data_IF_839966171138
#
_entry.id   IF_839966171138
#
_cell.length_a   1.000
_cell.length_b   1.000
_cell.length_c   1.000
_cell.angle_alpha   90.00
_cell.angle_beta   90.00
_cell.angle_gamma   90.00
#
_symmetry.space_group_name_H-M   'P 1'
#
loop_
_entity.id
_entity.type
_entity.pdbx_description
1 polymer ?
#
# COMPACT_ATOMS: atom_id res chain seq x y z
N UNK A 1 -18.65 10.65 -2.21
CA UNK A 1 -18.93 9.83 -3.45
C UNK A 1 -20.02 8.95 -2.71
N UNK A 2 -20.82 8.98 -3.49
CA UNK A 2 -22.35 7.49 -3.22
C UNK A 2 -22.16 6.64 -5.08
N UNK A 3 -22.73 5.27 -4.72
CA UNK A 3 -23.10 5.25 -5.91
C UNK A 3 -24.57 5.38 -6.33
N UNK A 4 -24.41 5.49 -7.68
CA UNK A 4 -25.99 5.18 -8.12
C UNK A 4 -26.77 3.92 -8.65
N UNK A 5 -27.63 3.51 -8.23
CA UNK A 5 -28.02 2.28 -8.00
C UNK A 5 -29.26 1.83 -8.30
N UNK A 6 -29.61 0.53 -9.07
CA UNK A 6 -31.26 -0.16 -9.29
C UNK A 6 -31.50 -1.03 -8.32
N UNK A 7 -31.53 -0.67 -6.77
CA UNK A 7 -31.80 -2.42 -5.99
C UNK A 7 -32.58 -3.51 -6.37
N UNK A 8 -33.18 -3.24 -7.02
CA UNK A 8 -34.32 -4.48 -8.04
C UNK A 8 -33.73 -4.84 -8.32
N UNK A 9 -32.30 -4.65 -9.29
CA UNK A 9 -31.75 -5.25 -10.32
C UNK A 9 -30.49 -5.69 -9.48
N UNK A 10 -30.06 -5.31 -8.51
CA UNK A 10 -28.67 -5.93 -7.82
C UNK A 10 -27.81 -4.86 -9.12
N UNK A 11 -27.68 -3.61 -9.16
CA UNK A 11 -26.87 -3.15 -10.43
C UNK A 11 -26.54 -1.78 -9.84
N UNK A 12 -25.44 -1.70 -10.28
CA UNK A 12 -24.79 0.35 -10.17
C UNK A 12 -24.66 0.71 -11.65
N UNK A 13 -25.16 1.39 -11.39
CA UNK A 13 -25.41 2.47 -13.17
C UNK A 13 -24.78 4.09 -12.90
N UNK A 14 -23.67 4.09 -12.16
CA UNK A 14 -23.12 5.29 -12.06
C UNK A 14 -22.61 5.91 -10.58
N UNK A 15 -21.60 6.52 -10.19
CA UNK A 15 -21.32 7.82 -8.99
C UNK A 15 -21.65 8.82 -8.90
N UNK A 16 -21.91 9.37 -7.58
CA UNK A 16 -22.44 10.71 -7.31
C UNK A 16 -21.32 10.92 -6.51
N UNK A 17 -20.60 12.25 -7.05
CA UNK A 17 -19.19 12.69 -6.28
C UNK A 17 -19.40 14.08 -5.89
N UNK A 18 -18.77 14.75 -5.10
CA UNK A 18 -18.67 16.32 -4.84
C UNK A 18 -17.09 16.98 -5.08
N UNK A 19 -17.37 18.31 -5.67
CA UNK A 19 -15.99 18.90 -6.29
C UNK A 19 -15.81 19.83 -4.98
N UNK A 20 -14.00 19.19 -4.88
CA UNK A 20 -13.62 19.85 -3.49
C UNK A 20 -13.35 21.43 -3.75
N UNK A 21 -13.58 22.42 -4.92
CA UNK A 21 -12.61 22.92 -5.14
C UNK A 21 -13.85 24.61 -5.73
N UNK A 22 -14.96 24.37 -5.74
CA UNK A 22 -15.97 25.25 -6.21
C UNK A 22 -17.06 25.73 -5.13
N UNK A 23 -16.96 27.12 -5.08
CA UNK A 23 -17.47 27.87 -4.01
C UNK A 23 -19.51 27.50 -3.66
N UNK A 24 -19.75 27.21 -4.95
CA UNK A 24 -20.99 26.17 -5.16
C UNK A 24 -20.54 24.85 -5.15
N UNK A 25 -20.74 23.90 -3.70
CA UNK A 25 -20.94 22.53 -3.62
C UNK A 25 -21.56 21.79 -4.44
N UNK A 26 -22.13 21.58 -5.36
CA UNK A 26 -23.21 20.73 -6.21
C UNK A 26 -22.61 19.44 -6.63
N UNK A 27 -23.56 18.13 -6.31
CA UNK A 27 -23.38 17.00 -6.35
C UNK A 27 -23.09 16.98 -8.17
N UNK A 28 -22.10 16.04 -8.64
CA UNK A 28 -22.13 15.78 -10.13
C UNK A 28 -22.13 14.11 -9.90
N UNK A 29 -23.33 13.98 -11.24
CA UNK A 29 -23.63 12.54 -11.22
C UNK A 29 -23.02 11.94 -12.80
N UNK A 30 -22.05 11.06 -12.47
CA UNK A 30 -21.64 10.38 -13.60
C UNK A 30 -22.42 8.58 -13.88
N UNK A 31 -22.92 8.97 -14.53
CA UNK A 31 -23.33 7.06 -15.15
C UNK A 31 -22.36 6.64 -16.22
N UNK A 32 -22.33 5.36 -15.86
CA UNK A 32 -21.34 4.41 -16.96
C UNK A 32 -22.46 3.01 -16.89
N UNK A 33 -22.33 2.01 -18.15
CA UNK A 33 -22.58 0.98 -17.98
C UNK A 33 -21.70 -0.43 -17.22
N UNK A 34 -20.60 0.05 -16.58
CA UNK A 34 -19.68 -0.50 -16.11
C UNK A 34 -18.92 0.41 -15.23
N UNK A 35 -18.70 -0.08 -13.73
CA UNK A 35 -18.34 1.30 -12.91
C UNK A 35 -16.72 0.37 -12.10
N UNK A 36 -15.35 1.13 -12.40
CA UNK A 36 -14.47 0.09 -12.22
C UNK A 36 -13.88 1.63 -10.97
N UNK A 37 -13.93 0.72 -9.16
CA UNK A 37 -13.36 1.41 -8.18
C UNK A 37 -11.81 1.26 -8.29
N UNK A 38 -11.17 2.14 -8.58
CA UNK A 38 -9.25 2.36 -8.07
C UNK A 38 -9.53 3.24 -7.25
N UNK A 39 -9.75 3.58 -6.10
CA UNK A 39 -9.65 5.15 -5.18
C UNK A 39 -8.70 4.61 -4.74
N UNK A 40 -8.30 3.61 -4.26
CA UNK A 40 -7.18 2.87 -3.09
C UNK A 40 -7.74 3.00 -2.01
N UNK A 41 -6.45 3.23 -0.75
CA UNK A 41 -7.05 2.92 0.56
C UNK A 41 -7.89 4.37 0.90
N UNK A 42 -8.24 5.34 0.63
CA UNK A 42 -8.75 6.25 1.33
C UNK A 42 -10.55 6.31 0.85
N UNK A 43 -11.28 5.20 0.23
CA UNK A 43 -12.80 5.87 -0.06
C UNK A 43 -13.31 4.85 0.72
N UNK A 44 -14.45 4.84 1.57
CA UNK A 44 -15.26 3.93 1.74
C UNK A 44 -16.23 2.84 0.72
N UNK A 45 -15.65 1.92 -0.02
CA UNK A 45 -16.44 1.39 -0.98
C UNK A 45 -17.08 0.54 -0.36
N UNK A 46 -16.90 -0.03 0.87
CA UNK A 46 -17.60 -0.84 1.59
C UNK A 46 -19.18 -0.20 2.11
N UNK A 47 -19.00 0.95 2.57
CA UNK A 47 -19.78 1.66 3.07
C UNK A 47 -20.96 2.16 2.31
N UNK A 48 -20.34 2.15 1.00
CA UNK A 48 -21.83 2.66 0.14
C UNK A 48 -22.51 1.02 -0.40
N UNK A 49 -21.16 -0.06 -0.81
CA UNK A 49 -22.03 -1.81 -0.69
C UNK A 49 -22.99 -1.88 0.52
N UNK A 50 -22.51 -1.27 1.86
CA UNK A 50 -23.48 -1.48 2.77
C UNK A 50 -24.96 -0.59 3.06
N UNK A 51 -24.71 0.52 2.65
CA UNK A 51 -25.54 1.58 2.05
C UNK A 51 -26.26 1.34 1.64
N UNK A 52 -26.12 1.37 0.03
CA UNK A 52 -27.21 1.04 -1.06
C UNK A 52 -27.70 -0.54 -1.47
N UNK A 53 -26.93 -1.39 -0.76
CA UNK A 53 -27.60 -2.84 -0.86
C UNK A 53 -27.74 -3.51 0.27
N UNK A 54 -27.46 -3.37 0.91
CA UNK A 54 -27.40 -3.45 2.48
C UNK A 54 -26.17 -4.71 2.53
N UNK A 55 -25.03 -4.59 1.68
CA UNK A 55 -23.87 -6.19 1.36
C UNK A 55 -22.77 -5.17 2.37
N UNK A 56 -22.37 -6.59 2.86
CA UNK A 56 -21.36 -6.53 4.04
C UNK A 56 -19.97 -7.50 3.55
N UNK A 57 -19.27 -6.47 3.05
CA UNK A 57 -18.01 -7.11 2.53
C UNK A 57 -16.94 -7.69 3.84
N UNK A 58 -16.77 -9.08 3.43
CA UNK A 58 -15.86 -9.68 4.66
C UNK A 58 -14.60 -9.14 4.45
N UNK A 59 -14.08 -8.69 5.36
CA UNK A 59 -12.75 -8.08 5.19
C UNK A 59 -12.13 -8.41 6.79
N UNK A 60 -10.42 -8.74 6.37
CA UNK A 60 -9.56 -8.83 6.93
C UNK A 60 -8.52 -7.75 7.27
N UNK A 61 -8.39 -7.25 8.68
CA UNK A 61 -7.35 -6.01 8.54
C UNK A 61 -6.11 -6.72 9.45
N UNK A 62 -4.93 -6.41 9.08
CA UNK A 62 -3.99 -6.92 10.50
C UNK A 62 -3.21 -5.42 10.61
N UNK A 63 -2.26 -5.78 11.01
CA UNK A 63 -1.48 -4.01 11.63
C UNK A 63 -0.06 -5.14 12.38
N UNK A 64 0.81 -4.52 11.92
CA UNK A 64 2.48 -4.41 12.89
C UNK A 64 2.51 -3.42 13.51
N UNK A 65 1.95 -2.07 13.28
CA UNK A 65 2.26 -0.52 13.87
C UNK A 65 3.40 0.20 13.03
N UNK A 66 3.67 -0.37 11.57
CA UNK A 66 5.08 0.17 10.84
C UNK A 66 4.28 1.71 10.41
N UNK A 67 5.19 2.29 10.79
CA UNK A 67 5.75 3.79 10.19
C UNK A 67 7.16 3.92 9.43
N UNK A 68 6.83 5.31 8.44
CA UNK A 68 8.32 5.89 7.87
C UNK A 68 8.40 7.02 7.83
N UNK A 69 9.60 7.09 7.46
CA UNK A 69 10.20 8.46 6.98
C UNK A 69 11.17 8.10 6.03
N UNK A 70 10.40 9.22 4.86
CA UNK A 70 11.73 8.80 3.46
C UNK A 70 11.88 10.07 3.04
N UNK A 71 13.02 10.54 2.09
CA UNK A 71 13.34 11.36 1.50
C UNK A 71 14.36 10.98 0.56
N UNK A 72 15.00 11.81 -0.27
CA UNK A 72 15.68 11.71 -1.73
C UNK A 72 16.97 12.28 -1.17
N UNK A 73 17.97 11.45 -0.71
CA UNK A 73 19.51 12.40 -0.67
C UNK A 73 20.83 11.64 -1.34
N UNK A 74 21.78 12.64 -1.58
CA UNK A 74 23.05 12.53 -2.36
C UNK A 74 23.89 12.17 -0.85
N UNK A 75 24.56 10.66 -0.90
CA UNK A 75 25.47 9.95 -0.15
C UNK A 75 27.18 10.50 -0.66
N UNK A 76 27.78 10.47 0.32
CA UNK A 76 29.04 10.66 0.29
C UNK A 76 29.75 9.98 1.19
N UNK A 77 31.09 9.60 0.68
CA UNK A 77 32.01 8.71 1.14
C UNK A 77 32.06 8.86 2.49
N UNK A 78 31.81 7.86 3.51
CA UNK A 78 31.99 7.56 4.59
C UNK A 78 33.66 7.56 5.03
N UNK A 79 34.13 7.09 4.38
CA UNK A 79 35.88 6.06 4.44
C UNK A 79 35.70 4.89 4.74
N UNK A 80 34.71 4.05 4.96
CA UNK A 80 34.37 2.76 4.79
C UNK A 80 33.70 2.28 3.55
N UNK A 81 34.68 1.35 3.08
CA UNK A 81 33.81 0.82 1.85
C UNK A 81 32.88 -0.11 1.73
N UNK A 82 32.51 -0.82 3.54
CA UNK A 82 31.51 -1.53 3.50
C UNK A 82 30.51 -0.69 3.12
N UNK A 83 30.10 0.71 3.44
CA UNK A 83 28.98 1.37 4.01
C UNK A 83 28.96 2.57 2.60
N UNK A 84 30.10 2.35 2.02
CA UNK A 84 30.01 3.00 0.77
C UNK A 84 29.11 2.36 -0.77
N UNK A 85 28.54 1.11 -0.36
CA UNK A 85 27.89 0.20 -1.39
C UNK A 85 26.75 1.19 -1.81
N UNK A 86 26.61 1.21 -3.14
CA UNK A 86 25.26 1.56 -3.99
C UNK A 86 23.79 0.87 -2.98
N UNK A 87 24.36 -0.21 -2.27
CA UNK A 87 22.37 -0.40 -1.64
C UNK A 87 22.81 -1.12 -0.74
N UNK A 88 22.18 -0.80 0.82
CA UNK A 88 22.52 -1.29 1.84
C UNK A 88 20.70 -0.98 2.15
N UNK A 89 20.52 -2.46 2.78
CA UNK A 89 19.54 -2.81 3.78
C UNK A 89 19.26 -2.80 5.06
N UNK A 90 19.02 -1.95 5.90
CA UNK A 90 19.06 -3.02 7.46
C UNK A 90 17.57 -2.84 7.91
N UNK A 91 17.17 -4.11 7.89
CA UNK A 91 15.78 -4.82 8.08
C UNK A 91 15.27 -4.74 9.42
N UNK A 92 14.33 -3.71 9.82
CA UNK A 92 13.52 -3.29 11.00
C UNK A 92 13.40 -4.99 11.27
N UNK A 93 12.25 -5.94 10.52
CA UNK A 93 11.96 -6.79 10.56
C UNK A 93 12.75 -8.01 11.39
N UNK A 94 13.86 -7.85 10.97
CA UNK A 94 14.93 -8.59 11.42
C UNK A 94 15.81 -8.36 12.15
N UNK A 95 15.39 -7.21 13.11
CA UNK A 95 16.35 -6.55 14.49
C UNK A 95 14.94 -6.10 15.35
N UNK A 96 14.08 -7.38 15.82
CA UNK A 96 12.52 -6.65 16.61
C UNK A 96 12.93 -6.43 17.97
N UNK A 97 14.80 -6.48 18.53
CA UNK A 97 14.46 -5.84 19.57
C UNK A 97 15.15 -4.24 19.78
N UNK A 98 15.36 -3.37 18.63
CA UNK A 98 15.25 -2.33 18.34
C UNK A 98 13.76 -1.44 17.53
N UNK A 99 12.79 -2.41 17.31
CA UNK A 99 11.88 -1.92 16.52
C UNK A 99 11.83 -0.88 15.65
N UNK A 100 13.39 -0.86 14.70
CA UNK A 100 13.70 -0.06 14.09
C UNK A 100 14.63 -0.58 12.82
N UNK A 101 15.00 0.32 11.48
CA UNK A 101 15.61 -0.01 10.57
C UNK A 101 15.66 0.98 9.37
N UNK A 102 16.56 0.50 8.45
CA UNK A 102 16.29 1.16 7.02
C UNK A 102 16.65 1.09 6.04
N UNK A 103 16.70 1.54 5.06
CA UNK A 103 16.51 0.61 3.35
C UNK A 103 17.30 2.33 2.94
N UNK A 104 18.32 1.94 1.91
CA UNK A 104 18.83 2.98 0.88
C UNK A 104 18.78 1.98 -0.20
N UNK A 105 18.21 2.92 -1.44
CA UNK A 105 17.60 2.25 -3.02
C UNK A 105 18.44 3.20 -3.77
N UNK A 106 19.43 2.94 -4.61
CA UNK A 106 19.70 3.78 -5.58
C UNK A 106 18.84 4.21 -6.32
N UNK A 107 18.52 6.13 -6.92
CA UNK A 107 17.70 5.76 -8.23
C UNK A 107 18.34 6.60 -9.35
N UNK A 108 19.19 7.16 -9.42
CA UNK A 108 20.19 6.79 -10.41
C UNK A 108 21.87 7.89 -10.52
N UNK A 109 22.17 7.69 -11.16
CA UNK A 109 23.33 8.32 -11.13
C UNK A 109 23.62 9.89 -10.52
N UNK A 110 24.96 10.66 -10.39
CA UNK A 110 24.82 12.11 -10.58
C UNK A 110 25.78 12.12 -11.53
N UNK A 111 25.73 13.41 -12.60
CA UNK A 111 26.78 13.73 -13.34
C UNK A 111 27.87 15.16 -12.78
N UNK A 112 27.22 16.07 -12.05
CA UNK A 112 28.20 17.25 -11.71
C UNK A 112 28.10 16.93 -10.27
N UNK A 113 29.31 16.56 -9.65
CA UNK A 113 29.30 15.89 -8.09
C UNK A 113 30.81 16.36 -7.42
N UNK A 114 30.68 16.63 -6.20
CA UNK A 114 31.64 17.14 -5.39
C UNK A 114 32.86 15.60 -5.28
N UNK A 115 34.14 15.84 -4.84
CA UNK A 115 35.01 15.04 -5.08
C UNK A 115 34.39 13.80 -4.12
N UNK A 116 33.85 13.85 -2.88
CA UNK A 116 33.92 12.83 -2.07
C UNK A 116 32.31 12.34 -2.08
N UNK A 117 31.71 12.82 -3.12
CA UNK A 117 30.26 12.37 -3.70
C UNK A 117 30.76 10.92 -4.08
N UNK A 118 29.69 10.06 -3.22
CA UNK A 118 29.23 8.23 -4.26
C UNK A 118 28.53 8.33 -5.83
N UNK A 119 28.40 9.85 -6.06
CA UNK A 119 27.79 10.11 -7.19
C UNK A 119 27.00 9.37 -7.60
N UNK A 120 25.59 9.15 -6.18
CA UNK A 120 24.58 8.47 -6.98
C UNK A 120 23.64 9.31 -5.81
N UNK A 121 21.81 9.69 -6.58
CA UNK A 121 20.87 10.05 -5.79
C UNK A 121 20.33 8.85 -5.38
N UNK A 122 19.66 8.70 -3.87
CA UNK A 122 19.14 7.85 -3.41
C UNK A 122 17.55 7.89 -2.70
N UNK A 123 17.04 6.72 -2.50
CA UNK A 123 15.93 7.14 -1.67
C UNK A 123 16.67 6.15 -0.09
N UNK A 124 16.36 7.60 0.89
CA UNK A 124 16.52 7.02 2.07
C UNK A 124 15.30 6.43 3.02
N UNK A 125 15.05 5.51 3.81
CA UNK A 125 14.05 5.16 4.48
C UNK A 125 14.36 4.68 5.90
N UNK A 126 13.93 5.09 6.66
CA UNK A 126 13.68 4.99 8.62
C UNK A 126 12.64 4.23 8.64
N UNK A 127 12.72 3.14 9.22
CA UNK A 127 11.21 2.82 9.30
C UNK A 127 10.99 2.10 10.40
N UNK A 128 9.87 2.27 11.40
CA UNK A 128 10.03 1.22 13.05
C UNK A 128 8.27 0.60 13.02
N UNK A 129 8.33 -0.33 13.83
CA UNK A 129 7.40 -1.28 13.84
C UNK A 129 6.68 -0.54 15.21
N UNK A 130 5.81 -1.70 15.80
CA UNK A 130 4.84 -1.78 17.06
C UNK A 130 4.65 -0.05 17.23
N UNK A 131 4.11 0.67 16.65
CA UNK A 131 2.91 2.29 16.97
C UNK A 131 4.73 2.76 17.32
N UNK A 132 5.81 2.88 17.00
CA UNK A 132 6.84 3.75 16.93
C UNK A 132 6.97 4.39 15.72
N UNK A 133 7.95 5.78 15.53
CA UNK A 133 8.16 6.44 14.60
C UNK A 133 9.10 6.97 14.43
N UNK A 134 9.72 6.98 13.52
CA UNK A 134 10.88 7.96 13.11
C UNK A 134 10.58 9.63 12.96
N UNK A 135 11.33 10.37 14.03
CA UNK A 135 11.08 11.56 13.64
C UNK A 135 10.82 12.09 12.55
N UNK A 136 10.25 13.36 12.32
CA UNK A 136 10.16 14.01 10.98
C UNK A 136 9.71 15.13 10.88
N UNK A 137 10.08 16.28 11.98
CA UNK A 137 9.82 17.71 11.94
C UNK A 137 11.49 18.02 11.49
N UNK A 138 12.34 17.44 11.93
CA UNK A 138 14.25 18.13 11.23
C UNK A 138 14.57 17.09 10.73
N UNK A 139 15.62 16.90 10.14
CA UNK A 139 16.57 16.57 9.85
C UNK A 139 17.59 16.05 10.94
N UNK A 140 17.94 17.48 11.48
CA UNK A 140 18.97 16.86 13.12
C UNK A 140 18.00 15.93 14.07
N UNK A 141 17.05 15.89 14.61
CA UNK A 141 16.26 15.11 14.90
C UNK A 141 16.02 13.81 15.02
N UNK A 142 15.89 13.61 13.36
CA UNK A 142 16.56 12.18 12.73
C UNK A 142 18.01 11.84 13.27
N UNK A 143 18.55 12.44 13.17
CA UNK A 143 20.11 11.72 13.04
C UNK A 143 20.46 11.76 14.71
N UNK A 144 19.95 12.50 15.39
CA UNK A 144 19.69 12.21 16.83
C UNK A 144 19.59 10.56 17.57
N UNK A 145 18.14 10.68 16.67
CA UNK A 145 17.30 9.30 16.82
C UNK A 145 18.06 8.59 15.87
N UNK A 146 18.94 8.70 14.79
CA UNK A 146 19.80 7.11 14.16
C UNK A 146 20.53 7.12 15.40
N UNK A 147 21.45 7.64 16.20
CA UNK A 147 22.74 7.70 16.25
C UNK A 147 22.49 6.98 18.03
N UNK A 148 20.91 7.20 18.38
CA UNK A 148 20.27 6.62 19.35
C UNK A 148 19.73 5.07 19.46
N UNK A 149 19.34 5.21 18.07
CA UNK A 149 17.97 3.76 18.24
C UNK A 149 18.75 3.06 16.64
N UNK A 150 19.90 2.94 15.70
CA UNK A 150 20.59 2.37 15.32
C UNK A 150 21.68 2.57 15.66
N UNK A 151 22.36 1.00 14.58
CA UNK A 151 23.72 1.07 14.62
C UNK A 151 24.50 2.40 14.24
N UNK A 152 26.06 2.39 14.58
CA UNK A 152 27.00 3.18 14.24
C UNK A 152 27.08 3.96 12.98
N UNK A 153 27.18 2.56 12.11
CA UNK A 153 27.53 2.54 10.82
C UNK A 153 26.10 3.38 10.10
N UNK A 154 25.03 2.73 10.37
CA UNK A 154 23.82 3.49 10.27
C UNK A 154 23.42 4.97 10.32
N UNK A 155 24.36 5.60 11.44
CA UNK A 155 24.46 6.99 11.86
C UNK A 155 25.80 7.64 10.84
N UNK A 156 26.57 6.48 10.68
CA UNK A 156 27.74 7.04 9.70
C UNK A 156 27.29 7.66 8.14
N UNK A 157 26.30 6.50 8.08
CA UNK A 157 26.05 6.58 6.11
C UNK A 157 24.89 8.16 6.43
N UNK A 158 24.25 8.03 7.23
CA UNK A 158 23.29 9.69 7.17
C UNK A 158 23.78 10.84 7.76
N UNK A 159 24.86 10.87 8.32
CA UNK A 159 25.22 11.97 8.68
C UNK A 159 26.61 12.68 7.52
N UNK A 160 26.72 11.07 6.63
CA UNK A 160 27.31 12.04 5.61
C UNK A 160 26.35 11.71 3.99
N UNK A 161 24.85 12.27 4.40
CA UNK A 161 23.65 12.22 3.22
C UNK A 161 23.47 13.86 3.18
N UNK A 162 23.81 14.46 1.92
CA UNK A 162 22.89 15.61 2.08
C UNK A 162 21.78 15.53 1.22
N UNK A 163 20.44 15.84 2.01
CA UNK A 163 19.30 15.62 1.76
C UNK A 163 18.87 16.56 0.45
N UNK A 164 18.11 16.30 -0.13
CA UNK A 164 17.55 16.75 -1.66
C UNK A 164 16.65 16.77 -1.34
N UNK A 165 15.40 16.34 -0.58
CA UNK A 165 14.32 16.56 -0.50
C UNK A 165 13.28 16.52 0.93
N UNK A 166 12.47 17.34 0.84
CA UNK A 166 11.23 17.09 2.06
C UNK A 166 11.59 15.92 2.82
N UNK A 167 11.50 15.62 4.14
CA UNK A 167 11.08 14.34 5.12
C UNK A 167 9.80 13.79 4.44
N UNK A 168 9.79 13.02 4.39
CA UNK A 168 8.59 12.53 3.81
C UNK A 168 7.78 11.17 5.16
N UNK A 169 6.67 11.14 5.77
CA UNK A 169 6.60 10.06 6.83
C UNK A 169 5.14 9.80 6.62
N UNK A 170 5.02 8.28 6.33
CA UNK A 170 3.34 7.92 6.04
C UNK A 170 3.50 6.60 7.87
N UNK A 171 2.24 6.64 7.91
CA UNK A 171 2.02 6.14 9.24
C UNK A 171 0.69 5.12 8.94
N UNK A 172 -0.23 4.88 7.81
CA UNK A 172 -1.03 4.31 7.48
C UNK A 172 -1.08 3.07 6.53
N UNK A 173 -0.27 2.07 7.51
CA UNK A 173 0.47 0.96 6.89
C UNK A 173 -0.64 -0.59 7.30
N UNK A 174 -1.92 -0.06 6.97
CA UNK A 174 -2.66 -1.66 7.83
C UNK A 174 -2.52 -2.05 6.20
N UNK A 175 -2.50 -3.62 6.85
CA UNK A 175 -2.57 -4.49 5.37
C UNK A 175 -4.43 -4.78 5.54
N UNK A 176 -5.50 -4.57 4.76
CA UNK A 176 -6.76 -4.26 4.27
C UNK A 176 -7.20 -5.26 3.37
N UNK A 177 -7.79 -6.49 3.61
CA UNK A 177 -8.13 -7.13 2.13
C UNK A 177 -9.71 -7.70 2.53
N UNK A 178 -10.00 -7.38 1.36
CA UNK A 178 -11.59 -7.32 0.64
C UNK A 178 -11.91 -8.86 0.50
N UNK A 179 -12.84 -9.78 0.69
CA UNK A 179 -13.17 -11.22 0.33
C UNK A 179 -13.97 -10.55 -0.65
N UNK A 180 -14.04 -10.42 -1.40
CA UNK A 180 -14.89 -10.08 -2.97
C UNK A 180 -15.29 -10.83 -3.27
N UNK A 181 -14.83 -12.49 -3.92
CA UNK A 181 -15.02 -13.62 -4.30
C UNK A 181 -15.46 -14.19 -3.61
N UNK A 182 -15.80 -13.88 -2.52
CA UNK A 182 -17.02 -14.96 -1.48
C UNK A 182 -18.19 -14.93 -1.10
N UNK A 183 -18.66 -13.34 -2.10
CA UNK A 183 -19.64 -12.97 -2.23
C UNK A 183 -20.86 -12.98 -3.05
N UNK A 184 -20.55 -14.11 -4.65
CA UNK A 184 -20.36 -14.30 -5.36
C UNK A 184 -21.78 -13.88 -6.01
N UNK A 185 -22.69 -14.00 -6.25
CA UNK A 185 -23.93 -13.46 -6.93
C UNK A 185 -24.57 -12.49 -6.48
N UNK A 186 -24.20 -12.62 -5.01
CA UNK A 186 -24.53 -10.98 -4.15
C UNK A 186 -24.07 -10.00 -4.24
N UNK A 187 -22.68 -10.03 -5.17
CA UNK A 187 -22.11 -8.78 -5.64
C UNK A 187 -22.74 -7.94 -6.73
N UNK A 188 -22.58 -7.06 -6.77
CA UNK A 188 -23.67 -5.99 -7.36
C UNK A 188 -23.38 -6.11 -9.33
N UNK A 189 -23.78 -5.93 -9.91
CA UNK A 189 -23.83 -5.80 -11.14
C UNK A 189 -23.10 -4.68 -11.71
N UNK A 190 -22.32 -4.56 -12.56
CA UNK A 190 -21.60 -3.75 -13.85
C UNK A 190 -20.40 -2.92 -11.94
N UNK A 191 -19.87 -3.23 -11.27
CA UNK A 191 -19.36 -2.35 -10.20
C UNK A 191 -18.11 -3.81 -10.12
N UNK A 192 -16.82 -3.04 -9.93
CA UNK A 192 -16.13 -4.14 -9.27
C UNK A 192 -14.72 -3.08 -8.51
N UNK A 193 -14.56 -3.74 -7.53
CA UNK A 193 -13.30 -2.74 -6.84
C UNK A 193 -11.96 -3.52 -7.75
N UNK A 194 -10.72 -2.53 -7.78
CA UNK A 194 -9.19 -2.74 -7.99
C UNK A 194 -8.07 -1.90 -7.86
N UNK A 195 -6.73 -2.77 -7.50
CA UNK A 195 -6.11 -2.39 -6.67
C UNK A 195 -6.13 -2.60 -4.97
N UNK A 196 -5.28 -1.49 -4.63
CA UNK A 196 -5.59 -1.21 -3.13
C UNK A 196 -6.86 -0.77 -2.24
N UNK A 197 -8.04 -0.92 -3.85
CA UNK A 197 -9.74 -0.71 -3.22
C UNK A 197 -9.98 -2.12 -2.83
N UNK A 198 -9.43 -3.43 -3.41
CA UNK A 198 -9.38 -4.35 -3.48
C UNK A 198 -8.88 -5.11 -1.99
N UNK A 199 -7.32 -4.63 -2.48
CA UNK A 199 -6.38 -5.12 -1.27
C UNK A 199 -5.04 -4.47 -0.76
N UNK A 200 -5.43 -3.75 0.22
CA UNK A 200 -4.01 -2.73 0.51
C UNK A 200 -3.27 -3.76 1.59
N UNK A 201 -2.20 -3.07 1.19
CA UNK A 201 -0.61 -3.98 1.58
C UNK A 201 -0.30 -2.89 2.51
N UNK A 202 0.96 -3.29 3.39
CA UNK A 202 2.17 -2.62 3.64
C UNK A 202 3.08 -2.71 2.97
N UNK A 203 4.11 -1.66 2.58
CA UNK A 203 4.82 -1.29 1.59
C UNK A 203 5.99 -2.39 1.65
N UNK A 204 6.47 -2.82 2.60
CA UNK A 204 7.75 -3.23 2.64
C UNK A 204 8.10 -4.48 1.63
N UNK A 205 6.79 -4.87 1.00
CA UNK A 205 7.10 -6.31 -0.42
C UNK A 205 7.34 -5.77 -1.49
N UNK A 206 6.53 -4.29 -1.48
CA UNK A 206 7.04 -3.53 -3.06
C UNK A 206 5.86 -4.53 -3.75
N UNK A 207 4.57 -5.26 -3.53
CA UNK A 207 3.78 -5.57 -4.35
C UNK A 207 2.90 -5.06 -4.70
N UNK A 208 1.83 -4.14 -4.19
CA UNK A 208 0.84 -3.26 -5.14
C UNK A 208 0.62 -3.16 -5.97
N UNK A 209 1.66 -2.34 -6.12
CA UNK A 209 1.54 -2.06 -8.01
C UNK A 209 1.67 -3.26 -8.64
N UNK A 210 2.03 -4.13 -8.65
CA UNK A 210 2.23 -5.64 -9.50
C UNK A 210 0.94 -6.27 -9.36
N UNK A 211 0.67 -5.83 -8.09
CA UNK A 211 -1.27 -6.48 -7.59
C UNK A 211 -1.95 -5.79 -8.61
N UNK A 212 -2.01 -4.64 -8.32
CA UNK A 212 -3.15 -3.85 -9.58
C UNK A 212 -3.09 -3.97 -10.80
N UNK A 213 -1.61 -4.17 -11.38
CA UNK A 213 -1.19 -4.21 -12.70
C UNK A 213 -1.88 -5.87 -13.15
N UNK A 214 -1.70 -6.88 -12.73
CA UNK A 214 -2.38 -8.01 -12.62
C UNK A 214 -4.20 -7.89 -12.63
N UNK A 215 -4.22 -7.14 -11.73
CA UNK A 215 -5.97 -7.41 -11.63
C UNK A 215 -6.56 -6.68 -13.43
N UNK A 216 -5.74 -5.24 -13.23
CA UNK A 216 -6.14 -4.59 -14.63
C UNK A 216 -6.09 -5.87 -16.10
N UNK A 217 -5.18 -6.13 -15.88
CA UNK A 217 -5.02 -6.87 -17.18
C UNK A 217 -5.82 -8.32 -17.11
N UNK A 218 -6.11 -8.55 -15.97
CA UNK A 218 -7.23 -9.86 -15.71
C UNK A 218 -8.59 -9.39 -16.66
N UNK A 219 -9.00 -8.06 -15.72
CA UNK A 219 -9.98 -7.22 -16.56
C UNK A 219 -10.36 -7.20 -17.60
N UNK A 220 -9.06 -6.73 -18.40
CA UNK A 220 -8.99 -6.87 -20.05
C UNK A 220 -9.15 -7.56 -20.45
N UNK A 221 -8.46 -9.06 -20.29
CA UNK A 221 -9.00 -10.86 -20.65
C UNK A 221 -10.16 -10.75 -20.79
N UNK A 222 -11.06 -10.62 -19.78
CA UNK A 222 -12.39 -11.11 -19.39
C UNK A 222 -13.26 -10.22 -20.72
N UNK A 223 -12.88 -9.21 -20.67
CA UNK A 223 -13.70 -7.88 -22.12
C UNK A 223 -12.97 -8.83 -23.11
N UNK A 224 -12.36 -9.03 -23.14
CA UNK A 224 -11.31 -9.31 -24.52
C UNK A 224 -11.92 -11.31 -24.95
N UNK A 225 -12.35 -11.58 -24.36
CA UNK A 225 -13.15 -13.23 -24.34
C UNK A 225 -14.37 -13.07 -25.12
N UNK A 226 -15.23 -11.52 -24.81
CA UNK A 226 -16.60 -11.28 -25.54
C UNK A 226 -17.30 -12.56 -25.49
N UNK A 227 -17.31 -13.42 -24.23
CA UNK A 227 -18.65 -14.68 -24.53
C UNK A 227 -18.96 -14.31 -23.17
N UNK A 228 -19.12 -13.12 -22.64
CA UNK A 228 -19.78 -13.12 -21.09
C UNK A 228 -20.74 -11.82 -21.51
N UNK A 229 -21.79 -11.85 -20.30
CA UNK A 229 -22.81 -10.80 -20.65
C UNK A 229 -22.28 -9.58 -19.74
N UNK A 230 -22.15 -8.29 -19.92
CA UNK A 230 -21.99 -7.27 -18.75
C UNK A 230 -22.16 -7.83 -17.10
N UNK A 231 -23.52 -8.36 -17.48
CA UNK A 231 -23.87 -8.61 -15.66
C UNK A 231 -23.00 -9.72 -15.12
N UNK A 232 -22.10 -10.37 -15.88
CA UNK A 232 -21.94 -11.57 -15.10
C UNK A 232 -20.06 -11.02 -14.67
N UNK A 233 -19.80 -9.90 -15.74
CA UNK A 233 -18.21 -9.63 -15.59
C UNK A 233 -17.76 -9.04 -14.28
N UNK A 234 -18.79 -8.90 -13.21
CA UNK A 234 -18.20 -8.29 -11.85
C UNK A 234 -18.06 -9.76 -11.00
N UNK A 235 -18.71 -10.48 -11.10
CA UNK A 235 -18.57 -11.76 -10.26
C UNK A 235 -17.64 -12.54 -10.82
N UNK A 236 -17.52 -12.78 -12.34
CA UNK A 236 -16.15 -13.32 -12.87
C UNK A 236 -15.05 -12.91 -12.27
N UNK A 237 -14.78 -11.64 -12.48
CA UNK A 237 -13.66 -10.49 -12.15
C UNK A 237 -13.02 -10.85 -11.00
N UNK A 238 -14.47 -10.64 -9.82
CA UNK A 238 -14.26 -10.56 -8.33
C UNK A 238 -13.42 -11.94 -7.91
N UNK A 239 -13.86 -13.04 -8.44
CA UNK A 239 -13.11 -14.54 -8.61
C UNK A 239 -11.57 -14.57 -9.01
N UNK A 240 -11.37 -14.20 -10.06
CA UNK A 240 -10.07 -14.16 -10.76
C UNK A 240 -8.91 -12.95 -9.61
N UNK A 241 -9.51 -12.18 -9.50
CA UNK A 241 -8.97 -10.47 -8.71
C UNK A 241 -9.07 -11.10 -7.59
N UNK A 242 -9.54 -12.15 -6.58
CA UNK A 242 -9.09 -12.56 -5.56
C UNK A 242 -8.49 -14.02 -5.16
N UNK A 243 -7.85 -14.63 -6.23
CA UNK A 243 -7.48 -15.63 -6.79
C UNK A 243 -5.63 -14.39 -6.77
N UNK A 244 -5.46 -13.43 -7.47
CA UNK A 244 -4.21 -13.06 -8.20
C UNK A 244 -3.91 -12.52 -6.24
N UNK A 245 -5.10 -11.64 -5.89
CA UNK A 245 -5.26 -11.29 -4.70
C UNK A 245 -4.77 -12.34 -3.43
N UNK A 246 -4.97 -13.56 -3.56
CA UNK A 246 -4.43 -14.33 -2.58
C UNK A 246 -2.97 -14.86 -2.65
N UNK A 247 -2.19 -14.99 -3.64
CA UNK A 247 -1.09 -14.66 -3.97
C UNK A 247 -0.56 -14.03 -3.20
N UNK A 248 -0.54 -12.56 -3.36
CA UNK A 248 0.42 -11.62 -3.15
C UNK A 248 -0.27 -11.26 -1.51
N UNK A 249 -1.38 -11.54 -0.92
CA UNK A 249 -1.82 -11.42 0.38
C UNK A 249 -0.50 -12.64 1.05
N UNK A 250 -0.32 -13.82 0.60
CA UNK A 250 0.50 -14.85 1.17
C UNK A 250 2.10 -14.41 1.34
N UNK A 251 2.65 -14.09 0.31
CA UNK A 251 4.01 -13.45 0.36
C UNK A 251 4.22 -12.09 1.13
N UNK A 252 3.39 -11.70 1.54
CA UNK A 252 3.32 -10.70 1.79
C UNK A 252 3.24 -10.48 3.52
N UNK A 253 2.47 -11.39 3.69
CA UNK A 253 1.70 -12.10 5.77
C UNK A 253 2.09 -13.08 5.73
N UNK A 254 3.06 -14.23 5.09
CA UNK A 254 3.80 -15.14 5.63
C UNK A 254 4.92 -14.61 6.77
N UNK A 255 5.65 -14.17 6.56
CA UNK A 255 6.64 -12.89 7.01
C UNK A 255 6.27 -12.61 8.36
N UNK A 256 5.12 -11.62 8.15
CA UNK A 256 4.18 -10.85 9.06
C UNK A 256 4.08 -11.70 10.29
N UNK A 257 3.78 -13.22 10.22
CA UNK A 257 2.63 -13.83 10.67
C UNK A 257 4.20 -14.40 11.75
N UNK A 258 5.32 -14.43 11.41
CA UNK A 258 6.20 -15.02 12.20
C UNK A 258 6.24 -13.85 13.29
N UNK A 259 6.23 -12.73 13.06
CA UNK A 259 6.25 -11.52 14.57
C UNK A 259 5.33 -11.42 15.62
N UNK A 260 5.82 -11.31 16.68
CA UNK A 260 4.82 -11.61 18.09
C UNK A 260 4.21 -10.23 17.99
N UNK A 261 4.26 -8.87 17.36
CA UNK A 261 3.98 -7.55 17.31
C UNK A 261 2.63 -7.61 16.06
N UNK A 262 2.37 -8.55 15.32
CA UNK A 262 1.37 -8.60 14.40
C UNK A 262 -0.13 -8.65 15.27
N UNK A 263 -0.70 -7.42 15.41
CA UNK A 263 -1.74 -7.71 15.50
C UNK A 263 -3.14 -7.70 14.45
N UNK A 264 -4.11 -8.77 14.82
CA UNK A 264 -5.39 -8.60 13.94
C UNK A 264 -5.78 -7.57 13.87
N UNK A 265 -6.50 -6.71 13.37
CA UNK A 265 -7.65 -5.75 13.93
C UNK A 265 -9.00 -5.93 13.36
N UNK A 266 -9.13 -6.78 12.48
CA UNK A 266 -10.24 -7.66 12.16
C UNK A 266 -10.20 -8.62 11.26
N UNK A 267 -11.42 -9.64 11.43
CA UNK A 267 -11.38 -10.81 10.55
C UNK A 267 -11.18 -11.70 11.87
N UNK A 268 -11.96 -13.21 10.98
CA UNK A 268 -11.87 -14.47 12.01
C UNK A 268 -9.99 -15.30 11.79
N UNK A 269 -9.58 -14.69 12.79
CA UNK A 269 -7.90 -15.68 12.76
C UNK A 269 -7.58 -16.73 12.56
N UNK A 270 -8.89 -17.60 12.46
CA UNK A 270 -8.42 -19.23 11.77
C UNK A 270 -8.46 -19.57 10.36
N UNK A 271 -9.35 -18.40 9.81
CA UNK A 271 -9.24 -18.18 8.47
C UNK A 271 -7.82 -17.78 7.92
N UNK A 272 -7.25 -17.22 8.71
CA UNK A 272 -5.41 -16.86 8.57
C UNK A 272 -4.58 -17.34 8.45
N UNK A 273 -4.59 -18.55 9.50
CA UNK A 273 -3.64 -19.58 9.90
C UNK A 273 -3.85 -20.69 8.46
N UNK A 274 -4.43 -20.57 7.74
CA UNK A 274 -4.69 -21.57 6.69
C UNK A 274 -3.27 -22.70 6.14
N UNK A 275 -2.25 -22.09 6.37
CA UNK A 275 -0.93 -22.08 5.11
C UNK A 275 0.43 -22.05 6.37
N UNK A 276 0.31 -21.78 7.67
CA UNK A 276 1.29 -21.82 8.94
C UNK A 276 1.17 -23.09 9.67
#
# INVERSE_FOLDING_TARGET
MQLIVDQSLNIVKGIKYRQKHHVDSSSIDLYGDFIINCTGRNISSVKWLKESFNLIVPTIQIHFGLGYATFIGERFKTGDPSLDSKHIIGYALNAFDKNAGFGITPIREIKTMDENSLGTLSTLLLQCVNYEYPPNDSYENLLEWIKEKLDPECYSIFKSTKICSPLVSYRRTIDDRKRVGQLGKKWPQNYVLLGDTICTFNPTYGQGVTHACRQARELRKIFQENCHKLKDISHIFNRRASAITEECWLLSTTNDWKTPILKIIKGDPKVLTRFV
#
